data_IF_887274147026
#
_entry.id   IF_887274147026
#
_cell.length_a   1.000
_cell.length_b   1.000
_cell.length_c   1.000
_cell.angle_alpha   90.00
_cell.angle_beta   90.00
_cell.angle_gamma   90.00
#
_symmetry.space_group_name_H-M   'P 1'
#
loop_
_entity.id
_entity.type
_entity.pdbx_description
1 polymer ?
#
# COMPACT_ATOMS: atom_id res chain seq x y z
N UNK A 1 28.28 -58.83 31.85
CA UNK A 1 28.55 -58.36 30.29
C UNK A 1 26.98 -58.83 29.94
N UNK A 2 25.95 -57.63 29.57
CA UNK A 2 24.85 -57.55 28.88
C UNK A 2 24.86 -56.49 27.62
N UNK A 3 24.39 -57.21 26.46
CA UNK A 3 25.02 -56.26 25.27
C UNK A 3 23.24 -55.91 25.23
N UNK A 4 22.49 -54.91 25.25
CA UNK A 4 21.16 -54.51 24.75
C UNK A 4 21.16 -53.76 23.49
N UNK A 5 21.13 -54.46 22.22
CA UNK A 5 20.87 -54.08 20.72
C UNK A 5 19.21 -52.93 21.08
N UNK A 6 19.51 -51.58 20.76
CA UNK A 6 18.55 -50.87 20.48
C UNK A 6 17.88 -51.12 19.24
N UNK A 7 16.75 -51.33 19.10
CA UNK A 7 16.38 -50.87 17.13
C UNK A 7 15.78 -49.83 17.22
N UNK A 8 16.26 -49.48 15.69
CA UNK A 8 16.09 -47.96 15.50
C UNK A 8 13.83 -47.80 14.75
N UNK A 9 13.03 -47.22 15.60
CA UNK A 9 11.96 -47.13 15.09
C UNK A 9 12.07 -45.91 13.76
N UNK A 10 11.61 -46.62 12.71
CA UNK A 10 11.34 -45.68 11.67
C UNK A 10 9.96 -45.13 11.13
N UNK A 11 10.02 -43.84 11.82
CA UNK A 11 8.37 -42.98 11.89
C UNK A 11 8.30 -42.47 10.27
N UNK A 12 7.04 -42.82 9.91
CA UNK A 12 6.43 -42.72 8.57
C UNK A 12 6.23 -41.17 8.25
N UNK A 13 7.01 -40.66 7.34
CA UNK A 13 6.51 -39.54 6.62
C UNK A 13 5.82 -39.03 6.02
N UNK A 14 4.11 -38.38 6.64
CA UNK A 14 3.89 -37.47 5.78
C UNK A 14 4.11 -36.75 4.61
N UNK A 15 3.52 -36.96 3.70
CA UNK A 15 3.65 -35.82 2.46
C UNK A 15 2.93 -34.45 2.79
N UNK A 16 3.65 -33.66 3.41
CA UNK A 16 2.65 -32.24 3.83
C UNK A 16 2.34 -31.68 2.51
N UNK A 17 1.17 -31.27 2.19
CA UNK A 17 0.59 -30.98 0.82
C UNK A 17 0.68 -29.64 0.73
N UNK A 18 1.05 -29.24 0.34
CA UNK A 18 1.72 -27.20 -0.05
C UNK A 18 0.25 -26.70 0.21
N UNK A 19 0.16 -26.13 1.12
CA UNK A 19 -1.04 -25.08 1.41
C UNK A 19 -0.48 -24.02 0.48
N UNK A 20 -1.41 -24.08 -0.85
CA UNK A 20 -0.76 -22.56 -1.86
C UNK A 20 -1.21 -21.61 -1.12
N UNK A 21 -0.71 -20.60 -1.30
CA UNK A 21 -0.77 -19.27 -0.91
C UNK A 21 -1.92 -18.86 -1.10
N UNK A 22 -2.66 -18.77 0.37
CA UNK A 22 -4.22 -18.50 0.14
C UNK A 22 -4.32 -16.97 -0.43
N UNK A 23 -4.59 -16.43 -1.47
CA UNK A 23 -4.79 -15.48 -2.05
C UNK A 23 -5.43 -14.38 -0.81
N UNK A 24 -5.04 -13.71 -0.09
CA UNK A 24 -5.98 -12.85 0.93
C UNK A 24 -7.28 -11.95 -0.08
N UNK A 25 -8.35 -12.16 1.02
CA UNK A 25 -9.69 -11.38 0.22
C UNK A 25 -8.65 -10.22 -0.06
N UNK A 26 -9.07 -9.65 -1.13
CA UNK A 26 -9.39 -8.23 -1.34
C UNK A 26 -10.04 -7.24 -0.68
N UNK A 27 -9.81 -6.76 0.70
CA UNK A 27 -10.37 -6.42 1.56
C UNK A 27 -10.43 -4.57 0.19
N UNK A 28 -11.20 -4.67 0.04
CA UNK A 28 -12.33 -3.52 -0.32
C UNK A 28 -12.22 -2.66 0.79
N UNK A 29 -10.93 -1.77 1.12
CA UNK A 29 -10.94 -0.80 2.35
C UNK A 29 -11.73 0.21 2.20
N UNK A 30 -12.80 0.23 2.73
CA UNK A 30 -13.63 1.60 2.92
C UNK A 30 -13.00 2.82 3.33
N UNK A 31 -12.99 3.75 2.24
CA UNK A 31 -12.02 4.87 2.20
C UNK A 31 -12.94 5.41 3.52
N UNK A 32 -11.84 5.35 4.89
CA UNK A 32 -12.26 6.31 5.83
C UNK A 32 -11.82 7.87 5.23
N UNK A 33 -12.79 8.74 5.72
CA UNK A 33 -12.22 9.81 5.08
C UNK A 33 -11.41 10.31 5.94
N UNK A 34 -10.03 9.89 5.29
CA UNK A 34 -8.69 10.34 5.98
C UNK A 34 -8.37 12.10 5.72
N UNK A 35 -8.42 12.98 6.97
CA UNK A 35 -8.51 14.30 6.64
C UNK A 35 -6.65 14.59 5.96
N UNK A 36 -7.11 14.86 5.15
CA UNK A 36 -5.71 15.15 4.18
C UNK A 36 -5.42 16.40 3.67
N UNK A 37 -3.78 17.15 3.74
CA UNK A 37 -3.84 18.66 3.46
C UNK A 37 -3.06 18.36 2.49
N UNK A 38 -2.99 19.68 1.81
CA UNK A 38 -2.23 20.10 0.76
C UNK A 38 -1.12 20.32 1.09
N UNK A 39 0.56 20.09 1.20
CA UNK A 39 1.79 20.97 1.32
C UNK A 39 1.74 22.01 0.79
N UNK A 40 1.56 21.46 -0.96
CA UNK A 40 1.98 22.67 -2.12
C UNK A 40 1.45 21.89 -3.42
N UNK A 41 1.05 22.94 -3.73
CA UNK A 41 0.38 22.74 -5.50
C UNK A 41 1.01 23.82 -6.18
N UNK A 42 1.39 23.18 -7.54
CA UNK A 42 1.85 24.00 -8.61
C UNK A 42 0.97 23.43 -9.67
N UNK A 43 1.26 24.31 -10.68
CA UNK A 43 0.34 23.96 -12.32
C UNK A 43 0.78 22.71 -12.46
N UNK A 44 1.82 21.45 -12.27
CA UNK A 44 1.85 20.35 -12.82
C UNK A 44 2.36 19.73 -11.64
N UNK A 45 1.77 19.83 -10.86
CA UNK A 45 2.56 19.07 -8.99
C UNK A 45 1.86 19.65 -7.94
N UNK A 46 1.61 18.27 -7.12
CA UNK A 46 1.29 18.85 -5.60
C UNK A 46 1.55 17.48 -5.16
N UNK A 47 1.78 18.24 -4.08
CA UNK A 47 2.28 17.27 -2.47
C UNK A 47 0.95 17.62 -1.66
N UNK A 48 0.37 16.04 -1.14
CA UNK A 48 -0.56 15.75 0.07
C UNK A 48 0.17 14.66 1.22
N UNK A 49 -0.46 15.29 2.22
CA UNK A 49 -0.28 14.53 3.75
C UNK A 49 -1.77 14.53 4.34
N UNK A 50 -1.60 13.30 5.05
CA UNK A 50 -2.54 12.48 6.18
C UNK A 50 -2.60 12.88 7.00
N UNK A 51 -3.37 13.05 8.15
CA UNK A 51 -3.82 13.63 9.39
C UNK A 51 -3.96 12.19 9.73
N UNK A 52 -3.06 11.86 11.10
CA UNK A 52 -3.21 10.34 11.91
C UNK A 52 -2.19 9.81 12.92
N UNK A 53 -2.31 9.17 13.00
CA UNK A 53 -1.10 8.59 14.34
C UNK A 53 -0.57 6.99 14.15
N UNK A 54 0.26 6.59 12.95
CA UNK A 54 0.62 5.18 13.32
C UNK A 54 1.27 5.01 11.77
N UNK A 55 1.64 3.74 11.57
CA UNK A 55 2.20 2.92 10.79
C UNK A 55 1.14 2.86 9.33
N UNK A 56 0.08 3.17 9.25
CA UNK A 56 -0.88 2.78 8.25
C UNK A 56 -0.36 4.04 6.93
N UNK A 57 -0.17 3.78 6.03
CA UNK A 57 0.04 4.72 5.20
C UNK A 57 -1.13 4.74 4.24
N UNK A 58 -1.27 5.85 3.16
CA UNK A 58 -1.92 6.85 2.21
C UNK A 58 -1.44 6.46 1.23
N UNK A 59 -2.45 6.32 0.06
CA UNK A 59 -2.23 6.94 -1.47
C UNK A 59 -3.17 8.03 -1.55
N UNK A 60 -2.41 8.57 -3.19
CA UNK A 60 -3.03 9.69 -3.37
C UNK A 60 -3.20 9.81 -5.10
N UNK A 61 -3.98 10.18 -5.41
CA UNK A 61 -3.73 10.59 -7.21
C UNK A 61 -3.74 11.54 -7.43
N UNK A 62 -3.48 11.99 -8.61
CA UNK A 62 -3.11 13.18 -9.52
C UNK A 62 -4.29 12.93 -10.67
N UNK A 63 -4.95 13.95 -11.28
CA UNK A 63 -5.49 13.99 -12.39
C UNK A 63 -4.99 15.09 -12.74
N UNK A 64 -3.92 14.75 -14.27
CA UNK A 64 -3.42 15.26 -14.91
C UNK A 64 -4.29 15.72 -16.09
N UNK A 65 -4.08 16.98 -16.82
CA UNK A 65 -4.89 17.16 -18.22
C UNK A 65 -3.76 18.24 -19.29
N UNK A 66 -4.07 17.26 -20.28
CA UNK A 66 -2.85 17.98 -21.79
C UNK A 66 -3.74 18.09 -22.49
N UNK A 67 -4.30 19.55 -22.89
CA UNK A 67 -5.72 19.65 -23.90
C UNK A 67 -7.03 19.20 -22.85
N UNK A 68 -7.56 18.19 -23.99
CA UNK A 68 -8.56 17.37 -24.08
C UNK A 68 -8.43 16.41 -22.97
N UNK A 69 -7.36 15.68 -23.07
CA UNK A 69 -7.33 14.35 -22.42
C UNK A 69 -6.73 14.59 -21.03
N UNK A 70 -7.37 13.78 -20.04
CA UNK A 70 -7.02 13.31 -18.56
C UNK A 70 -6.62 12.47 -18.40
N UNK A 71 -5.71 12.43 -17.46
CA UNK A 71 -4.74 11.14 -17.26
C UNK A 71 -4.65 10.83 -15.84
N UNK A 72 -4.92 9.96 -15.09
CA UNK A 72 -4.83 9.52 -13.48
C UNK A 72 -4.14 9.19 -12.92
N UNK A 73 -3.06 9.52 -12.56
CA UNK A 73 -1.57 9.19 -11.93
C UNK A 73 -2.06 8.46 -10.29
N UNK A 74 -2.04 6.91 -10.08
CA UNK A 74 -1.90 7.09 -8.65
C UNK A 74 -0.70 6.56 -7.86
N UNK A 75 -0.52 7.37 -6.62
CA UNK A 75 0.78 7.07 -5.87
C UNK A 75 0.81 6.26 -4.48
N UNK A 76 1.06 5.27 -4.33
CA UNK A 76 1.42 4.58 -3.08
C UNK A 76 2.37 3.46 -3.16
N UNK A 77 2.32 2.82 -1.84
CA UNK A 77 2.06 3.42 -0.45
C UNK A 77 2.89 4.08 -0.15
N UNK A 78 2.33 5.81 0.26
CA UNK A 78 2.80 6.84 0.34
C UNK A 78 3.59 6.53 1.95
N UNK A 79 3.78 7.60 2.72
CA UNK A 79 4.33 7.81 4.31
C UNK A 79 3.35 7.22 5.21
N UNK A 80 3.65 7.36 6.20
CA UNK A 80 3.06 6.80 7.50
C UNK A 80 1.88 7.91 7.84
N UNK A 81 0.51 8.08 7.85
CA UNK A 81 -0.48 8.70 8.43
C UNK A 81 0.32 9.45 9.89
N UNK A 82 -0.13 10.95 9.39
CA UNK A 82 1.02 12.05 10.97
C UNK A 82 2.39 12.23 10.38
N UNK A 83 3.09 11.91 9.43
CA UNK A 83 4.71 11.95 9.55
C UNK A 83 4.86 13.25 8.19
N UNK A 84 3.57 13.93 8.01
CA UNK A 84 3.73 15.27 7.21
C UNK A 84 4.20 15.44 6.01
N UNK A 85 5.26 14.39 5.95
CA UNK A 85 6.50 14.26 4.70
C UNK A 85 5.83 14.18 2.85
N UNK A 86 4.34 13.56 3.37
CA UNK A 86 3.48 13.57 2.06
C UNK A 86 4.05 12.61 0.95
N UNK A 87 2.81 12.73 0.16
CA UNK A 87 3.21 12.12 -1.39
C UNK A 87 3.06 12.90 -2.60
N UNK A 88 4.30 13.22 -2.69
CA UNK A 88 4.64 14.41 -3.90
C UNK A 88 4.31 14.01 -5.48
N UNK A 89 3.63 14.32 -6.37
CA UNK A 89 2.80 14.01 -7.42
C UNK A 89 2.95 14.81 -8.67
N UNK A 90 3.35 14.46 -9.36
CA UNK A 90 3.67 15.10 -10.50
C UNK A 90 2.78 14.61 -12.21
N UNK A 91 2.91 16.05 -12.71
CA UNK A 91 2.18 15.43 -13.97
C UNK A 91 2.70 15.72 -15.54
N UNK A 92 3.50 15.14 -16.21
CA UNK A 92 4.80 14.97 -16.93
C UNK A 92 4.12 16.26 -18.32
N UNK A 93 3.30 15.26 -18.08
CA UNK A 93 2.51 16.14 -19.93
C UNK A 93 1.44 17.56 -19.44
N UNK A 94 1.13 17.72 -18.49
CA UNK A 94 0.23 19.09 -18.88
C UNK A 94 -0.17 19.40 -17.48
N UNK A 95 -1.19 19.89 -17.29
CA UNK A 95 -1.64 20.88 -16.24
C UNK A 95 -2.56 20.04 -14.62
N UNK A 96 -2.31 20.13 -13.73
CA UNK A 96 -2.66 19.79 -12.13
C UNK A 96 -4.24 20.28 -12.76
N UNK A 97 -5.21 19.05 -12.58
CA UNK A 97 -7.07 19.30 -12.36
C UNK A 97 -7.24 18.97 -10.92
N UNK A 98 -6.99 18.06 -10.01
CA UNK A 98 -7.38 17.43 -9.23
C UNK A 98 -6.33 16.52 -8.01
N UNK A 99 -6.52 16.68 -7.24
CA UNK A 99 -5.55 15.38 -6.12
C UNK A 99 -6.90 14.46 -5.37
N UNK A 100 -6.61 13.27 -5.25
CA UNK A 100 -7.75 12.41 -4.22
C UNK A 100 -6.77 11.69 -3.41
N UNK A 101 -7.20 11.20 -2.43
CA UNK A 101 -6.53 10.21 -1.31
C UNK A 101 -7.24 9.20 -0.88
N UNK A 102 -6.75 7.92 -0.66
CA UNK A 102 -6.74 6.93 0.10
C UNK A 102 -6.57 6.72 1.16
N UNK A 103 -6.88 5.56 1.80
CA UNK A 103 -6.25 5.00 3.02
C UNK A 103 -6.46 3.48 2.98
N UNK A 104 -5.00 2.83 3.50
CA UNK A 104 -5.01 1.56 3.75
C UNK A 104 -5.05 1.20 5.22
N UNK A 105 -6.69 0.31 5.23
CA UNK A 105 -6.36 -0.37 7.04
C UNK A 105 -5.48 -0.31 7.66
N UNK A 106 -4.68 -0.26 8.53
CA UNK A 106 -3.82 -0.85 9.17
C UNK A 106 -3.62 -2.29 9.89
#
# INVERSE_FOLDING_TARGET
MSVATALAVAAPVAPAVAAGPASPPAVQAGVQALKCHTNWQNSTSANVWCDGHGPARYGASILCKKGSLQKQLNYGPGPWQGDRRGISMYCPDGGFKRVKQWGWPG
#
